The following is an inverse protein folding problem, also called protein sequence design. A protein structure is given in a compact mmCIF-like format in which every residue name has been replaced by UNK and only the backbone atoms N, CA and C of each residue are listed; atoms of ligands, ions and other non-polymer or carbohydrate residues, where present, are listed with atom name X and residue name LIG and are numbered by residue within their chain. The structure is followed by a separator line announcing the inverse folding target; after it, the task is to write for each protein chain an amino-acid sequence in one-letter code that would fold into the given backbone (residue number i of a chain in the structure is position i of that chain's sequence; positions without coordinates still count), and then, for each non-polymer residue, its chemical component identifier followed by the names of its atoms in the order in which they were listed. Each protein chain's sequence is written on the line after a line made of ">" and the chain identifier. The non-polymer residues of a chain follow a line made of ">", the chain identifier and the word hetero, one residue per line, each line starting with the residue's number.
data_IF_216303267377
#
_entry.id   IF_216303267377
#
_cell.length_a   1.000
_cell.length_b   1.000
_cell.length_c   1.000
_cell.angle_alpha   90.00
_cell.angle_beta   90.00
_cell.angle_gamma   90.00
#
_symmetry.space_group_name_H-M   'P 1'
#
loop_
_entity.id
_entity.type
_entity.pdbx_description
1 polymer ?
#
# COMPACT_ATOMS: atom_id res chain seq x y z
N UNK A 1 9.28 -15.98 2.74
CA UNK A 1 8.15 -15.03 2.82
C UNK A 1 6.82 -14.95 2.04
N UNK A 2 6.05 -15.21 2.61
CA UNK A 2 4.89 -15.60 1.07
C UNK A 2 4.59 -13.72 0.89
N UNK A 3 4.50 -13.58 -0.26
CA UNK A 3 4.25 -12.12 -1.37
C UNK A 3 2.87 -11.46 -0.14
N UNK A 4 1.93 -11.97 -0.20
CA UNK A 4 0.84 -11.29 1.16
C UNK A 4 1.50 -10.74 2.42
N UNK A 5 2.55 -11.75 2.69
CA UNK A 5 2.84 -11.57 4.23
C UNK A 5 3.43 -9.63 4.22
N UNK A 6 4.72 -9.81 3.09
CA UNK A 6 5.18 -8.76 2.75
C UNK A 6 4.14 -7.35 2.79
N UNK A 7 3.22 -7.46 2.07
CA UNK A 7 1.99 -6.45 1.65
C UNK A 7 1.56 -6.30 3.08
N UNK A 8 0.99 -6.95 3.85
CA UNK A 8 0.40 -7.01 5.31
C UNK A 8 1.28 -6.46 6.42
N UNK A 9 2.63 -6.61 6.45
CA UNK A 9 3.75 -6.26 7.26
C UNK A 9 3.81 -4.58 6.81
N UNK A 10 4.39 -4.69 5.63
CA UNK A 10 4.30 -2.93 5.14
C UNK A 10 3.02 -2.21 5.36
N UNK A 11 1.33 -3.20 5.55
CA UNK A 11 0.69 -2.38 5.60
C UNK A 11 0.25 -2.17 7.11
N UNK A 12 0.79 -2.76 7.90
CA UNK A 12 0.77 -2.62 9.36
C UNK A 12 2.05 -1.29 9.58
N UNK A 13 3.32 -1.60 9.07
CA UNK A 13 4.49 -0.72 9.08
C UNK A 13 3.84 0.99 8.92
N UNK A 14 2.96 1.10 7.82
CA UNK A 14 2.65 2.38 7.35
C UNK A 14 1.61 2.83 8.01
N UNK A 15 0.32 2.48 8.72
CA UNK A 15 -0.79 2.51 9.12
C UNK A 15 -0.93 2.51 10.91
N UNK A 16 -0.34 1.49 11.25
CA UNK A 16 -0.47 0.78 12.95
C UNK A 16 0.44 2.43 13.24
N UNK A 17 -0.51 2.61 14.51
CA UNK A 17 0.08 2.98 15.39
C UNK A 17 0.45 2.76 17.06
N UNK A 18 1.46 2.86 17.69
CA UNK A 18 1.62 2.28 19.23
C UNK A 18 0.65 1.66 20.14
N UNK A 19 -0.95 2.52 19.89
CA UNK A 19 -1.88 1.99 20.57
C UNK A 19 -3.43 1.78 19.43
N UNK A 20 -2.82 1.38 18.65
CA UNK A 20 -4.17 1.32 17.40
C UNK A 20 -3.77 -0.03 16.79
N UNK A 21 -3.26 -1.15 17.07
CA UNK A 21 -3.23 -2.36 16.34
C UNK A 21 -4.54 -2.35 15.05
N UNK A 22 -3.89 -2.59 14.00
CA UNK A 22 -4.85 -2.64 12.47
C UNK A 22 -4.82 -4.13 12.50
N UNK A 23 -6.46 -4.15 12.19
CA UNK A 23 -6.64 -5.58 11.30
C UNK A 23 -6.00 -5.64 9.64
N UNK A 24 -5.87 -6.78 8.77
CA UNK A 24 -5.54 -6.42 7.77
C UNK A 24 -6.32 -7.74 7.01
N UNK A 25 -7.33 -7.29 6.41
CA UNK A 25 -7.97 -8.89 5.32
C UNK A 25 -8.43 -8.24 4.17
N UNK A 26 -8.23 -9.75 3.56
CA UNK A 26 -8.46 -9.68 1.80
C UNK A 26 -10.05 -8.52 1.65
N UNK A 27 -9.79 -7.99 0.54
CA UNK A 27 -11.88 -7.53 0.02
C UNK A 27 -11.53 -7.52 -1.38
N UNK A 28 -12.64 -7.77 -1.47
CA UNK A 28 -13.03 -7.79 -2.91
C UNK A 28 -12.13 -6.61 -3.86
N UNK A 29 -11.56 -6.24 -5.42
CA UNK A 29 -11.96 -4.80 -5.52
C UNK A 29 -12.86 -5.15 -7.02
N UNK A 30 -14.18 -4.15 -6.87
CA UNK A 30 -15.09 -4.05 -7.68
C UNK A 30 -14.61 -3.73 -9.01
N UNK A 31 -13.79 -2.16 -9.29
CA UNK A 31 -13.09 -1.92 -10.15
C UNK A 31 -12.47 -2.78 -11.14
N UNK A 32 -12.15 -3.07 -12.49
CA UNK A 32 -11.45 -3.27 -13.30
C UNK A 32 -10.09 -2.64 -13.56
N UNK A 33 -9.05 -3.25 -12.73
CA UNK A 33 -7.69 -2.81 -13.38
C UNK A 33 -6.75 -3.54 -14.06
N UNK A 34 -5.59 -3.53 -14.39
CA UNK A 34 -4.50 -3.72 -15.22
C UNK A 34 -4.20 -4.89 -14.51
N UNK A 35 -4.20 -5.59 -13.58
CA UNK A 35 -3.85 -6.91 -13.20
C UNK A 35 -4.45 -7.99 -13.59
N UNK A 36 -5.50 -7.80 -14.82
CA UNK A 36 -5.81 -8.93 -15.45
C UNK A 36 -5.40 -9.51 -16.78
N UNK A 37 -4.26 -8.16 -17.06
CA UNK A 37 -3.16 -8.49 -18.29
C UNK A 37 -2.34 -9.40 -17.25
N UNK A 38 -2.21 -9.44 -16.35
CA UNK A 38 -0.90 -9.47 -15.51
C UNK A 38 -1.19 -10.90 -15.05
N UNK A 39 -1.85 -11.88 -14.83
CA UNK A 39 -2.67 -12.96 -14.57
C UNK A 39 -1.81 -14.15 -15.30
N UNK A 40 -1.38 -14.40 -16.60
CA UNK A 40 -0.18 -15.07 -16.94
C UNK A 40 1.26 -14.89 -16.84
N UNK A 41 1.73 -13.89 -15.96
CA UNK A 41 2.95 -13.48 -15.63
C UNK A 41 3.46 -13.82 -14.43
N UNK A 42 1.92 -13.82 -13.20
CA UNK A 42 2.14 -13.58 -11.66
C UNK A 42 0.65 -14.48 -11.10
N UNK A 43 1.09 -15.12 -10.04
CA UNK A 43 -0.17 -15.73 -9.20
C UNK A 43 -0.20 -14.57 -7.82
N UNK A 44 0.74 -13.88 -7.93
CA UNK A 44 0.58 -12.90 -6.74
C UNK A 44 0.08 -11.51 -7.28
N UNK A 45 -1.14 -11.56 -7.18
CA UNK A 45 -1.76 -10.27 -7.72
C UNK A 45 -2.79 -9.68 -6.59
N UNK A 46 -2.09 -8.63 -5.92
CA UNK A 46 -2.49 -7.61 -4.97
C UNK A 46 -2.61 -6.60 -5.68
N UNK A 47 -4.43 -6.12 -5.08
CA UNK A 47 -4.60 -4.66 -5.46
C UNK A 47 -4.83 -3.63 -3.79
N UNK A 48 -4.15 -2.77 -3.59
CA UNK A 48 -4.15 -1.74 -2.76
C UNK A 48 -3.70 -0.51 -2.80
N UNK A 49 -4.49 -0.07 -2.28
CA UNK A 49 -4.24 1.50 -2.40
C UNK A 49 -4.08 2.56 -0.95
N UNK A 50 -3.10 2.69 -0.63
CA UNK A 50 -2.35 3.46 0.81
C UNK A 50 -2.50 4.51 0.82
N UNK A 51 -3.68 4.81 0.78
CA UNK A 51 -4.94 5.84 1.15
C UNK A 51 -6.06 6.05 2.00
N UNK A 52 -6.24 7.14 2.82
CA UNK A 52 -7.23 6.96 3.40
C UNK A 52 -8.55 7.42 3.05
N UNK A 53 -9.33 7.08 2.34
CA UNK A 53 -10.28 7.76 2.00
C UNK A 53 -11.68 8.02 3.14
N UNK A 54 -11.79 9.35 3.17
CA UNK A 54 -13.46 9.31 4.01
C UNK A 54 -14.55 9.37 2.94
N UNK A 55 -16.10 10.17 3.44
CA UNK A 55 -17.01 9.40 2.51
C UNK A 55 -16.92 10.24 1.59
N UNK A 56 -16.41 11.38 2.11
CA UNK A 56 -16.57 12.58 0.62
C UNK A 56 -15.61 12.54 -0.45
N UNK A 57 -14.64 11.88 -0.17
CA UNK A 57 -13.73 11.60 -1.07
C UNK A 57 -14.00 10.36 -2.06
N UNK A 58 -15.00 9.65 -1.59
CA UNK A 58 -15.28 8.51 -2.60
C UNK A 58 -16.00 8.90 -3.67
N UNK A 59 -16.93 9.87 -3.41
CA UNK A 59 -17.80 10.69 -4.88
C UNK A 59 -16.63 11.27 -5.57
N UNK A 60 -15.56 11.89 -5.25
CA UNK A 60 -14.71 12.47 -6.00
C UNK A 60 -14.00 11.39 -6.77
N UNK A 61 -14.02 9.97 -6.76
CA UNK A 61 -12.76 8.96 -7.79
C UNK A 61 -13.73 9.14 -8.83
N UNK A 62 -12.86 9.27 -10.08
CA UNK A 62 -13.20 9.77 -11.44
C UNK A 62 -14.40 11.10 -11.19
N UNK A 63 -14.53 11.70 -10.33
CA UNK A 63 -15.48 12.70 -10.16
C UNK A 63 -14.82 14.13 -10.23
N UNK A 64 -15.33 15.00 -10.18
CA UNK A 64 -15.39 16.56 -10.67
C UNK A 64 -14.07 16.84 -9.16
N UNK A 65 -13.13 17.55 -9.18
CA UNK A 65 -12.33 18.31 -8.02
C UNK A 65 -11.81 16.81 -7.21
N UNK A 66 -11.16 15.99 -8.24
CA UNK A 66 -10.67 14.61 -7.58
C UNK A 66 -9.20 15.34 -7.16
N UNK A 67 -9.19 14.88 -5.73
CA UNK A 67 -7.66 15.70 -4.91
C UNK A 67 -7.71 14.66 -3.77
N UNK A 68 -6.26 15.02 -3.44
CA UNK A 68 -5.94 13.81 -2.25
C UNK A 68 -5.07 15.02 -1.09
N UNK A 69 -5.45 14.41 0.22
CA UNK A 69 -4.67 15.34 1.17
C UNK A 69 -3.24 15.16 1.32
N UNK A 70 -2.26 16.07 1.19
CA UNK A 70 -1.05 16.13 1.55
C UNK A 70 -0.53 14.96 2.71
N UNK A 71 -1.17 14.71 3.58
CA UNK A 71 -0.88 13.94 4.76
C UNK A 71 -0.86 12.30 4.05
N UNK A 72 -2.13 12.19 3.07
CA UNK A 72 -2.31 10.89 2.31
C UNK A 72 -1.27 10.64 1.49
N UNK A 73 -1.02 11.87 0.44
CA UNK A 73 -0.09 11.54 -0.07
C UNK A 73 1.24 11.04 0.55
N UNK A 74 2.07 11.83 1.41
CA UNK A 74 3.07 11.50 2.52
C UNK A 74 2.98 9.85 2.83
N UNK A 75 1.85 9.82 3.34
CA UNK A 75 1.93 8.37 3.66
C UNK A 75 1.67 7.09 2.74
N UNK A 76 1.36 7.51 1.90
CA UNK A 76 1.59 6.46 0.26
C UNK A 76 2.89 6.54 -0.04
N UNK A 77 3.83 7.70 0.10
CA UNK A 77 4.94 7.82 -0.44
C UNK A 77 6.14 6.61 0.14
N UNK A 78 5.54 6.76 1.88
CA UNK A 78 5.70 5.96 2.99
C UNK A 78 5.59 4.43 2.88
N UNK A 79 4.89 3.89 2.37
CA UNK A 79 3.98 3.16 1.58
C UNK A 79 4.69 2.08 1.13
N UNK A 80 4.67 2.70 -0.47
CA UNK A 80 5.48 2.67 -1.39
C UNK A 80 7.53 2.24 -1.02
N UNK A 81 8.01 3.00 -0.42
CA UNK A 81 8.91 3.03 -0.07
C UNK A 81 9.48 1.80 0.76
N UNK A 82 8.68 1.69 1.65
CA UNK A 82 8.66 0.14 2.50
C UNK A 82 8.06 -1.03 2.22
N UNK A 83 7.43 -1.10 0.83
CA UNK A 83 7.08 -2.02 0.17
C UNK A 83 7.90 -2.66 -0.69
N UNK A 84 8.93 -1.59 -1.36
CA UNK A 84 10.25 -1.60 -2.20
C UNK A 84 11.44 -2.38 -0.87
N UNK A 85 11.55 -2.15 -0.12
CA UNK A 85 12.31 -2.49 1.20
C UNK A 85 12.23 -3.85 1.57
N UNK A 86 10.74 -4.01 1.98
CA UNK A 86 10.48 -5.57 2.26
C UNK A 86 10.49 -6.42 1.24
N UNK A 87 10.32 -6.13 0.14
CA UNK A 87 10.72 -7.04 -1.13
C UNK A 87 11.82 -7.13 -1.32
N UNK A 88 12.84 -6.37 -0.48
CA UNK A 88 14.14 -6.58 -1.39
C UNK A 88 15.54 -7.07 0.08
N UNK A 89 14.88 -7.70 0.66
CA UNK A 89 15.49 -8.37 2.14
C UNK A 89 16.44 -8.65 1.95
N UNK A 90 16.45 -9.49 0.70
CA UNK A 90 17.96 -10.03 0.72
C UNK A 90 19.37 -9.65 -0.17
N UNK A 91 18.91 -8.02 -0.14
CA UNK A 91 20.03 -6.95 -0.92
C UNK A 91 20.02 -6.11 -0.48
N UNK A 92 19.50 -5.61 0.50
CA UNK A 92 19.53 -3.74 1.02
C UNK A 92 21.09 -4.04 1.77
N UNK A 93 21.97 -2.65 1.50
CA UNK A 93 22.56 -2.35 2.48
C UNK A 93 22.38 -1.61 3.88
N UNK A 94 22.71 -1.94 4.93
CA UNK A 94 22.54 -1.27 6.03
C UNK A 94 21.99 0.26 6.47
N UNK A 95 22.50 0.79 4.94
CA UNK A 95 22.52 2.35 5.61
C UNK A 95 21.28 3.25 4.69
N UNK A 96 20.71 1.93 4.38
CA UNK A 96 19.03 2.47 3.67
C UNK A 96 18.01 1.95 4.68
N UNK A 97 18.56 1.02 5.59
CA UNK A 97 17.54 0.75 6.49
C UNK A 97 17.13 1.91 7.91
N UNK A 98 18.17 2.86 8.11
CA UNK A 98 18.00 3.74 8.61
C UNK A 98 17.49 5.51 8.15
N UNK A 99 17.17 5.36 6.81
CA UNK A 99 17.10 6.80 6.52
C UNK A 99 15.61 7.24 6.76
N UNK A 100 15.34 8.18 7.51
CA UNK A 100 14.23 9.07 7.86
C UNK A 100 13.55 9.12 7.14
N UNK A 101 12.46 8.13 6.83
CA UNK A 101 11.09 9.13 6.08
C UNK A 101 9.84 8.07 6.71
#
# INVERSE_FOLDING_TARGET
>A
IYSYGILEETIRQTFEKERQPIIVVPGLMLGATDSRSYTNLSKNLYRFSPFVYRHDDLSRLHGDNERIRHNDMQRGLNFYFHLILNNQLENIPETILNSEL
#
